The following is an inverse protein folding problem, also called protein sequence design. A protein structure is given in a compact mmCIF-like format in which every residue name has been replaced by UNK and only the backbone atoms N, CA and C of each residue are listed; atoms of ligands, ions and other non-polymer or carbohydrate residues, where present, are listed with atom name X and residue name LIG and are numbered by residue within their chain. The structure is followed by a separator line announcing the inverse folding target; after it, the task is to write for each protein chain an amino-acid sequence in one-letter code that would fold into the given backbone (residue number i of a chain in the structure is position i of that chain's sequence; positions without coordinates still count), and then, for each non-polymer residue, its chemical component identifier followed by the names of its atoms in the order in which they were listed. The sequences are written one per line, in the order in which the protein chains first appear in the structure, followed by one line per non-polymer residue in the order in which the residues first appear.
data_IF_187216920865
#
_entry.id   IF_187216920865
#
_cell.length_a   1.000
_cell.length_b   1.000
_cell.length_c   1.000
_cell.angle_alpha   90.00
_cell.angle_beta   90.00
_cell.angle_gamma   90.00
#
_symmetry.space_group_name_H-M   'P 1'
#
loop_
_entity.id
_entity.type
_entity.pdbx_description
1 polymer ?
#
# COMPACT_ATOMS: atom_id res chain seq x y z
N UNK A 1 -10.83 -2.71 -14.42
CA UNK A 1 -9.74 -2.92 -13.86
C UNK A 1 -9.84 -3.48 -12.41
N UNK A 2 -8.95 -4.25 -12.52
CA UNK A 2 -8.67 -4.54 -10.76
C UNK A 2 -6.92 -4.59 -11.03
N UNK A 3 -6.72 -3.75 -9.56
CA UNK A 3 -5.03 -3.98 -9.39
C UNK A 3 -4.60 -4.34 -7.67
N UNK A 4 -3.91 -5.15 -7.60
CA UNK A 4 -3.15 -5.65 -6.55
C UNK A 4 -2.06 -4.77 -6.43
N UNK A 5 -1.54 -3.93 -5.34
CA UNK A 5 -0.49 -3.57 -4.91
C UNK A 5 0.29 -4.38 -4.43
N UNK A 6 0.34 -5.62 -3.82
CA UNK A 6 1.88 -6.12 -3.23
C UNK A 6 2.89 -6.15 -2.67
N UNK A 7 3.22 -4.61 -2.46
CA UNK A 7 4.06 -4.31 -1.35
C UNK A 7 3.45 -2.58 -0.45
N UNK A 8 2.05 -3.38 0.20
CA UNK A 8 1.35 -2.22 0.77
C UNK A 8 2.36 -2.17 2.77
N UNK A 9 3.43 -1.24 3.10
CA UNK A 9 3.71 -0.69 4.04
C UNK A 9 4.00 0.42 4.52
N UNK A 10 4.20 0.80 5.64
CA UNK A 10 3.90 2.30 6.07
C UNK A 10 4.73 3.57 5.07
N UNK A 11 5.84 2.87 4.67
CA UNK A 11 6.76 3.67 3.52
C UNK A 11 6.20 3.97 2.30
N UNK A 12 5.34 3.11 2.25
CA UNK A 12 4.48 3.54 1.29
C UNK A 12 3.46 4.23 1.06
N UNK A 13 2.61 4.56 2.01
CA UNK A 13 1.70 5.60 2.56
C UNK A 13 2.44 6.67 3.01
N UNK A 14 1.81 7.95 1.82
CA UNK A 14 2.36 9.26 2.17
C UNK A 14 1.14 10.13 2.62
N UNK A 15 1.48 11.08 3.33
CA UNK A 15 0.59 11.58 4.11
C UNK A 15 0.32 13.35 3.03
N UNK A 16 -0.59 13.49 2.67
CA UNK A 16 -0.48 14.69 1.92
C UNK A 16 -1.64 15.82 2.89
N UNK A 17 -1.31 16.86 4.17
CA UNK A 17 -1.93 17.26 4.89
C UNK A 17 -2.25 18.91 3.83
N UNK A 18 -3.17 18.91 4.02
CA UNK A 18 -3.82 20.11 3.87
C UNK A 18 -4.14 21.42 4.87
N UNK A 19 -3.71 22.63 3.87
CA UNK A 19 -3.36 23.75 5.33
C UNK A 19 -1.82 24.64 4.69
N UNK A 20 -2.04 25.79 5.52
CA UNK A 20 -1.05 26.79 5.10
C UNK A 20 0.42 26.21 6.03
N UNK A 21 1.54 26.51 5.99
CA UNK A 21 2.94 25.82 6.27
C UNK A 21 3.45 26.74 7.97
N UNK A 22 2.58 26.99 8.51
CA UNK A 22 3.00 27.97 9.79
C UNK A 22 2.94 26.56 11.02
N UNK A 23 4.30 26.20 11.20
CA UNK A 23 4.29 25.01 11.84
C UNK A 23 2.98 24.31 12.90
N UNK A 24 3.06 23.65 11.81
CA UNK A 24 2.26 22.32 12.10
C UNK A 24 2.74 21.03 13.09
N UNK A 25 2.39 21.58 14.50
CA UNK A 25 2.56 19.94 15.18
C UNK A 25 1.04 18.78 14.59
N UNK A 26 2.15 17.90 13.93
CA UNK A 26 1.36 16.94 12.82
C UNK A 26 0.32 16.18 13.97
N UNK A 27 0.88 16.16 14.96
CA UNK A 27 0.00 15.01 15.93
C UNK A 27 -1.33 15.84 16.10
N UNK A 28 -1.26 17.29 16.31
CA UNK A 28 -2.69 18.16 16.48
C UNK A 28 -3.33 18.31 15.33
N UNK A 29 -2.94 18.01 14.40
CA UNK A 29 -3.90 18.27 12.80
C UNK A 29 -5.14 17.44 13.09
N UNK A 30 -6.14 17.76 13.09
CA UNK A 30 -7.48 17.23 12.77
C UNK A 30 -7.08 16.22 11.31
N UNK A 31 -7.49 15.00 11.75
CA UNK A 31 -7.77 13.98 11.08
C UNK A 31 -8.40 14.23 9.38
N UNK A 32 -9.38 15.70 9.27
CA UNK A 32 -10.28 15.35 8.07
C UNK A 32 -9.07 16.66 7.11
N UNK A 33 -7.95 17.36 7.70
CA UNK A 33 -6.91 17.82 6.95
C UNK A 33 -6.28 16.80 6.46
N UNK A 34 -5.89 15.69 6.42
CA UNK A 34 -4.73 14.32 6.26
C UNK A 34 -5.63 13.47 5.08
N UNK A 35 -4.83 13.94 4.22
CA UNK A 35 -5.36 13.07 2.73
C UNK A 35 -4.33 11.89 2.95
N UNK A 36 -4.69 10.70 2.59
CA UNK A 36 -3.77 9.64 2.76
C UNK A 36 -3.74 9.19 1.07
N UNK A 37 -2.07 8.93 0.35
CA UNK A 37 -2.09 8.93 -0.91
C UNK A 37 -1.18 7.35 -1.15
N UNK A 38 -1.59 6.44 -1.57
CA UNK A 38 -0.76 5.22 -1.86
C UNK A 38 0.17 5.44 -2.87
N UNK A 39 1.76 5.21 -2.83
CA UNK A 39 2.70 5.16 -3.55
C UNK A 39 3.34 3.63 -4.19
N UNK A 40 4.22 4.08 -4.36
CA UNK A 40 5.00 2.87 -4.94
C UNK A 40 4.20 1.62 -5.84
N UNK A 41 4.35 1.58 -7.47
CA UNK A 41 3.19 1.25 -8.17
C UNK A 41 4.59 -0.11 -8.23
N UNK A 42 5.73 0.10 -8.34
CA UNK A 42 6.63 -0.88 -8.83
C UNK A 42 6.77 -2.24 -8.65
N UNK A 43 5.94 -2.99 -7.92
CA UNK A 43 5.30 -3.98 -7.05
C UNK A 43 3.95 -4.88 -8.09
N UNK A 44 3.34 -3.20 -8.25
CA UNK A 44 1.71 -3.63 -8.53
C UNK A 44 1.32 -4.32 -10.07
N UNK A 45 0.02 -5.54 -9.72
CA UNK A 45 -0.05 -6.17 -11.07
C UNK A 45 -1.61 -5.99 -11.52
N UNK A 46 -2.01 -5.84 -12.69
CA UNK A 46 -3.35 -5.83 -12.92
C UNK A 46 -3.85 -7.05 -13.06
N UNK A 47 -5.15 -7.18 -12.95
CA UNK A 47 -5.51 -8.65 -13.37
C UNK A 47 -7.02 -8.48 -13.96
N UNK A 48 -7.63 -9.60 -14.82
CA UNK A 48 -8.46 -9.33 -15.77
C UNK A 48 -9.63 -10.72 -15.04
N UNK A 49 -10.39 -10.48 -14.98
CA UNK A 49 -11.79 -11.29 -14.12
C UNK A 49 -11.14 -12.79 -13.65
N UNK A 50 -10.76 -13.29 -14.83
CA UNK A 50 -10.34 -15.10 -14.97
C UNK A 50 -9.32 -15.63 -13.90
N UNK A 51 -8.35 -15.04 -13.58
CA UNK A 51 -7.37 -15.59 -12.75
C UNK A 51 -7.27 -15.36 -11.34
N UNK A 52 -7.49 -16.58 -10.70
CA UNK A 52 -6.84 -16.73 -9.24
C UNK A 52 -5.58 -16.84 -9.31
N UNK A 53 -4.65 -16.43 -10.10
CA UNK A 53 -3.26 -16.60 -9.79
C UNK A 53 -2.23 -15.03 -9.57
N UNK A 54 -2.94 -14.76 -8.68
CA UNK A 54 -2.03 -13.49 -8.11
C UNK A 54 -1.16 -13.73 -6.55
N UNK A 55 -1.16 -15.09 -6.14
CA UNK A 55 -0.44 -15.76 -5.17
C UNK A 55 1.14 -16.54 -5.56
N UNK A 56 1.36 -16.30 -7.12
CA UNK A 56 2.11 -17.27 -7.50
C UNK A 56 3.84 -16.65 -7.43
N UNK A 57 4.08 -15.32 -7.06
CA UNK A 57 4.86 -14.35 -6.83
C UNK A 57 5.05 -14.35 -5.47
N UNK A 58 6.17 -14.27 -4.94
CA UNK A 58 6.46 -14.51 -3.82
C UNK A 58 7.45 -12.55 -3.49
N UNK A 59 6.54 -11.50 -3.69
CA UNK A 59 6.99 -9.73 -3.61
C UNK A 59 6.10 -9.34 -2.73
N UNK A 60 6.99 -8.38 -2.14
CA UNK A 60 6.51 -7.66 -1.33
C UNK A 60 7.82 -7.82 0.32
N UNK A 61 7.47 -6.51 0.95
CA UNK A 61 8.04 -6.75 2.34
C UNK A 61 7.69 -7.67 3.30
N UNK A 62 8.96 -8.56 3.68
CA UNK A 62 8.88 -9.62 4.43
C UNK A 62 7.36 -9.43 6.15
N UNK A 63 7.53 -8.33 6.50
CA UNK A 63 6.56 -7.82 7.71
C UNK A 63 5.20 -7.71 6.97
N UNK A 64 5.16 -7.71 5.89
CA UNK A 64 3.54 -6.94 5.42
C UNK A 64 3.53 -7.60 4.37
N UNK A 65 3.97 -9.06 4.14
CA UNK A 65 3.38 -10.24 3.38
C UNK A 65 2.66 -10.78 4.19
N UNK A 66 1.48 -11.11 3.31
CA UNK A 66 -0.07 -12.05 3.70
C UNK A 66 0.84 -13.79 3.95
N UNK A 67 0.37 -14.16 4.24
CA UNK A 67 1.06 -15.95 5.10
C UNK A 67 1.20 -16.89 3.79
N UNK A 68 -0.27 -16.41 3.02
CA UNK A 68 -0.02 -17.38 1.61
C UNK A 68 1.06 -16.60 0.71
N UNK A 69 1.37 -15.52 0.92
CA UNK A 69 2.55 -15.09 0.10
C UNK A 69 4.22 -15.52 0.24
N UNK A 70 4.03 -15.89 1.13
CA UNK A 70 5.55 -16.65 1.73
C UNK A 70 5.12 -18.16 1.93
N UNK A 71 4.04 -18.67 2.31
CA UNK A 71 3.86 -20.06 2.36
C UNK A 71 4.22 -20.65 1.09
N UNK A 72 5.11 -21.24 0.34
CA UNK A 72 4.72 -21.63 -0.81
C UNK A 72 3.68 -22.75 -0.91
N UNK A 73 2.70 -22.82 -1.64
CA UNK A 73 2.18 -24.03 -2.07
C UNK A 73 2.40 -25.49 -1.80
N UNK A 74 2.09 -26.53 -1.04
CA UNK A 74 2.34 -27.78 -0.71
C UNK A 74 2.01 -28.38 -2.05
#
# INVERSE_FOLDING_TARGET
MKISHRDLKPQNILLHINGTTEEANLASKPCEQIVLKIGDLGGAKSFEHSMKTVGTSTVGTFHYMAPEVVRLPS
#
